data_IF_067837994302
#
_entry.id   IF_067837994302
#
_cell.length_a   1.000
_cell.length_b   1.000
_cell.length_c   1.000
_cell.angle_alpha   90.00
_cell.angle_beta   90.00
_cell.angle_gamma   90.00
#
_symmetry.space_group_name_H-M   'P 1'
#
loop_
_entity.id
_entity.type
_entity.pdbx_description
1 polymer ?
#
# COMPACT_ATOMS: atom_id res chain seq x y z
N UNK A 1 19.99 -23.66 -17.24
CA UNK A 1 21.10 -22.46 -17.72
C UNK A 1 20.03 -21.32 -18.13
N UNK A 2 19.69 -20.77 -16.68
CA UNK A 2 19.49 -19.07 -17.30
C UNK A 2 20.18 -18.11 -17.15
N UNK A 3 19.89 -17.80 -18.45
CA UNK A 3 20.66 -16.12 -18.56
C UNK A 3 19.86 -15.42 -18.03
N UNK A 4 20.72 -14.32 -17.09
CA UNK A 4 20.23 -13.44 -16.17
C UNK A 4 20.56 -12.18 -17.64
N UNK A 5 19.22 -11.40 -18.32
CA UNK A 5 19.41 -10.38 -18.51
C UNK A 5 19.54 -9.44 -18.03
N UNK A 6 20.82 -8.23 -18.33
CA UNK A 6 20.91 -7.54 -17.40
C UNK A 6 20.20 -6.72 -18.32
N UNK A 7 19.64 -5.79 -18.37
CA UNK A 7 19.07 -4.81 -18.91
C UNK A 7 17.76 -4.04 -18.03
N UNK A 8 18.18 -3.28 -16.65
CA UNK A 8 17.13 -2.29 -16.09
C UNK A 8 17.34 -1.44 -16.10
N UNK A 9 17.70 0.02 -17.28
CA UNK A 9 17.84 1.36 -17.48
C UNK A 9 16.37 2.26 -16.38
N UNK A 10 16.57 2.63 -15.71
CA UNK A 10 15.40 3.51 -14.66
C UNK A 10 14.97 4.92 -15.83
N UNK A 11 14.13 5.11 -16.02
CA UNK A 11 14.00 6.69 -16.54
C UNK A 11 13.50 7.49 -15.17
N UNK A 12 13.87 8.30 -15.10
CA UNK A 12 13.67 9.39 -13.97
C UNK A 12 11.89 9.90 -13.66
N UNK A 13 11.41 9.16 -12.55
CA UNK A 13 9.63 9.82 -12.91
C UNK A 13 9.50 11.15 -12.29
N UNK A 14 9.39 12.32 -12.59
CA UNK A 14 8.51 13.46 -12.11
C UNK A 14 7.95 13.13 -10.99
N UNK A 15 7.87 13.22 -9.98
CA UNK A 15 6.95 13.48 -8.65
C UNK A 15 5.45 14.41 -8.87
N UNK A 16 4.41 14.09 -8.05
CA UNK A 16 3.44 14.67 -8.36
C UNK A 16 3.63 15.96 -7.83
N UNK A 17 3.30 17.43 -8.01
CA UNK A 17 3.10 18.75 -8.05
C UNK A 17 2.09 18.36 -6.81
N UNK A 18 2.50 19.09 -5.94
CA UNK A 18 2.14 19.44 -4.55
C UNK A 18 0.76 20.08 -4.46
N UNK A 19 -0.32 19.44 -3.88
CA UNK A 19 -1.62 19.63 -3.78
C UNK A 19 -1.90 21.19 -2.38
N UNK A 20 -2.31 21.85 -3.44
CA UNK A 20 -2.32 23.38 -2.18
C UNK A 20 -3.19 22.77 -0.67
N UNK A 21 -2.58 22.53 -0.02
CA UNK A 21 -3.62 22.98 1.44
C UNK A 21 -4.65 24.65 1.41
N UNK A 22 -5.58 24.04 1.07
CA UNK A 22 -6.78 25.19 1.87
C UNK A 22 -6.70 25.22 3.50
N UNK A 23 -6.43 26.32 3.76
CA UNK A 23 -6.85 26.19 5.38
C UNK A 23 -8.34 26.80 5.47
N UNK A 24 -8.68 25.98 6.04
CA UNK A 24 -10.17 25.72 6.64
C UNK A 24 -10.25 26.79 8.04
N UNK A 25 -10.56 28.26 7.77
CA UNK A 25 -11.50 29.10 8.80
C UNK A 25 -12.54 28.52 9.44
N UNK A 26 -13.10 28.03 10.77
CA UNK A 26 -13.67 27.41 10.96
C UNK A 26 -13.94 27.95 12.44
N UNK A 27 -15.31 28.90 12.71
CA UNK A 27 -15.64 29.63 13.72
C UNK A 27 -15.57 28.85 15.34
N UNK A 28 -15.63 29.27 16.24
CA UNK A 28 -15.64 29.28 17.60
C UNK A 28 -17.13 29.31 17.82
N UNK A 29 -17.29 27.85 18.50
CA UNK A 29 -18.89 27.67 18.69
C UNK A 29 -18.82 27.43 20.46
N UNK A 30 -18.86 29.02 21.33
CA UNK A 30 -19.11 28.06 22.72
C UNK A 30 -20.28 27.71 23.09
N UNK A 31 -20.58 26.99 23.60
CA UNK A 31 -21.20 25.63 24.06
C UNK A 31 -20.92 25.47 25.45
N UNK A 32 -21.48 26.34 26.80
CA UNK A 32 -21.29 25.93 28.02
C UNK A 32 -23.01 24.66 28.14
N UNK A 33 -22.32 23.17 28.77
CA UNK A 33 -23.62 22.64 29.45
C UNK A 33 -22.52 22.05 30.76
N UNK A 34 -22.77 22.38 31.42
CA UNK A 34 -22.81 21.97 33.12
C UNK A 34 -23.76 20.35 32.89
N UNK A 35 -22.60 19.32 32.91
CA UNK A 35 -23.82 18.40 33.34
C UNK A 35 -22.94 16.80 33.82
N UNK A 36 -22.15 16.72 35.09
CA UNK A 36 -22.18 15.16 35.36
C UNK A 36 -21.56 13.83 34.91
N UNK A 37 -20.32 13.92 36.12
CA UNK A 37 -19.56 12.81 35.47
C UNK A 37 -19.83 11.43 34.94
N UNK A 38 -19.83 11.54 33.41
CA UNK A 38 -19.53 9.83 33.57
C UNK A 38 -18.04 10.25 32.52
N UNK A 39 -17.10 9.33 32.79
CA UNK A 39 -16.04 9.35 31.87
C UNK A 39 -16.32 8.96 30.39
N UNK A 40 -15.95 9.96 29.43
CA UNK A 40 -16.12 9.16 28.00
C UNK A 40 -14.92 8.35 27.87
N UNK A 41 -15.45 7.34 27.38
CA UNK A 41 -14.54 6.18 27.29
C UNK A 41 -14.14 6.76 25.85
N UNK A 42 -13.03 6.99 25.73
CA UNK A 42 -11.71 7.66 24.61
C UNK A 42 -11.89 6.55 24.04
N UNK A 43 -12.99 6.02 22.65
CA UNK A 43 -12.75 5.36 22.06
C UNK A 43 -12.29 6.10 20.51
N UNK A 44 -10.76 5.89 20.80
CA UNK A 44 -9.49 6.05 19.96
C UNK A 44 -9.90 5.34 18.43
N UNK A 45 -10.58 5.94 17.63
CA UNK A 45 -11.26 5.50 16.57
C UNK A 45 -10.33 4.93 15.97
N UNK A 46 -9.17 4.30 15.65
CA UNK A 46 -8.12 3.75 15.05
C UNK A 46 -8.96 3.66 13.63
N UNK A 47 -8.73 4.55 12.58
CA UNK A 47 -8.39 4.40 10.97
C UNK A 47 -8.48 3.06 10.71
N UNK A 48 -8.81 1.81 11.02
CA UNK A 48 -8.67 0.76 10.58
C UNK A 48 -8.89 0.44 9.33
N UNK A 49 -8.25 0.18 8.40
CA UNK A 49 -8.96 0.65 6.94
C UNK A 49 -9.55 -0.82 7.08
N UNK A 50 -10.94 -0.60 6.75
CA UNK A 50 -11.66 -1.93 6.23
C UNK A 50 -11.43 -2.24 4.81
N UNK A 51 -11.28 -3.76 5.06
CA UNK A 51 -11.06 -4.42 3.51
C UNK A 51 -12.54 -4.98 3.19
N UNK A 52 -12.51 -5.18 1.80
CA UNK A 52 -13.66 -5.69 1.23
C UNK A 52 -13.02 -7.37 1.75
N UNK A 53 -14.44 -8.41 1.53
CA UNK A 53 -14.06 -10.11 1.69
C UNK A 53 -13.41 -10.42 0.67
N UNK A 54 -13.36 -9.52 -0.82
CA UNK A 54 -12.42 -10.04 -1.96
C UNK A 54 -10.73 -9.56 -1.52
N UNK A 55 -10.55 -8.57 -0.82
CA UNK A 55 -9.05 -7.80 -0.52
C UNK A 55 -9.03 -8.68 0.89
N UNK A 56 -9.31 -9.22 1.59
CA UNK A 56 -9.20 -10.09 3.10
C UNK A 56 -8.49 -11.20 1.87
N UNK A 57 -9.23 -11.66 1.13
CA UNK A 57 -8.79 -13.26 0.26
C UNK A 57 -7.21 -12.82 0.03
N UNK A 58 -7.03 -11.76 -1.14
CA UNK A 58 -5.32 -11.08 -0.92
C UNK A 58 -4.86 -11.29 -0.31
N UNK A 59 -4.59 -10.66 1.19
CA UNK A 59 -4.54 -11.06 2.14
C UNK A 59 -4.00 -11.80 2.54
N UNK A 60 -5.07 -13.01 2.58
CA UNK A 60 -4.81 -14.73 3.01
C UNK A 60 -3.71 -14.90 2.33
N UNK A 61 -3.66 -15.16 1.05
CA UNK A 61 -2.47 -15.31 0.04
C UNK A 61 -1.61 -14.87 0.20
N UNK A 62 -1.46 -13.38 0.17
CA UNK A 62 0.24 -12.88 0.72
C UNK A 62 0.79 -13.43 2.31
N UNK A 63 -0.21 -13.50 2.82
CA UNK A 63 0.34 -14.05 4.27
C UNK A 63 1.29 -15.68 4.18
N UNK A 64 1.04 -16.23 3.19
CA UNK A 64 1.68 -17.64 2.46
C UNK A 64 3.11 -17.58 2.56
N UNK A 65 3.15 -16.32 2.40
CA UNK A 65 4.69 -15.58 2.02
C UNK A 65 5.25 -14.77 2.83
N UNK A 66 4.32 -13.74 3.90
CA UNK A 66 4.85 -12.73 4.57
C UNK A 66 4.71 -13.67 6.34
N UNK A 67 5.71 -13.36 7.23
CA UNK A 67 6.23 -13.98 7.86
C UNK A 67 5.28 -13.87 9.45
N UNK A 68 4.89 -12.23 9.74
CA UNK A 68 4.21 -11.95 10.88
C UNK A 68 3.28 -11.27 10.47
N UNK A 69 2.48 -10.55 10.87
CA UNK A 69 1.17 -9.79 11.19
C UNK A 69 1.73 -8.25 10.85
N UNK A 70 2.97 -7.89 11.29
CA UNK A 70 3.08 -6.60 11.04
C UNK A 70 3.56 -6.59 9.37
N UNK A 71 4.69 -7.67 8.75
CA UNK A 71 4.80 -7.40 7.32
C UNK A 71 3.62 -7.29 6.68
N UNK A 72 2.34 -8.33 7.32
CA UNK A 72 0.90 -8.41 6.49
C UNK A 72 0.08 -6.89 6.54
N UNK A 73 0.16 -6.15 7.56
CA UNK A 73 0.01 -4.77 7.51
C UNK A 73 0.35 -3.79 6.99
N UNK A 74 1.78 -3.48 6.83
CA UNK A 74 2.34 -2.78 6.35
C UNK A 74 2.53 -3.27 4.28
N UNK A 75 2.04 -4.80 3.75
CA UNK A 75 1.91 -5.24 2.73
C UNK A 75 0.33 -4.45 1.93
N UNK A 76 -0.62 -4.80 3.15
CA UNK A 76 -2.00 -3.75 3.42
C UNK A 76 -1.88 -2.88 2.17
N UNK A 77 -0.96 -1.67 3.60
CA UNK A 77 -0.76 -0.86 3.24
C UNK A 77 -0.15 -0.33 1.80
N UNK A 78 0.94 -0.77 1.54
CA UNK A 78 1.72 -0.74 0.50
C UNK A 78 0.77 -1.27 -1.15
N UNK A 79 0.31 -2.24 -1.14
CA UNK A 79 -0.96 -2.33 -2.17
C UNK A 79 -1.99 -1.36 -2.05
N UNK A 80 -2.30 -0.73 -0.99
CA UNK A 80 -3.54 0.08 -0.94
C UNK A 80 -2.75 1.62 -2.18
N UNK A 81 -1.62 1.64 -1.65
CA UNK A 81 -1.03 2.97 -1.94
C UNK A 81 -0.63 2.56 -3.76
N UNK A 82 -0.72 1.95 -3.96
CA UNK A 82 -0.24 1.52 -5.16
C UNK A 82 -1.37 1.25 -6.23
N UNK A 83 -2.05 0.77 -6.30
CA UNK A 83 -3.32 0.28 -6.68
C UNK A 83 -4.85 0.13 -6.47
N UNK A 84 -4.89 0.37 -4.86
CA UNK A 84 -6.14 0.15 -3.81
C UNK A 84 -6.87 -1.23 -4.55
N UNK A 85 -5.59 -2.22 -3.99
CA UNK A 85 -6.17 -3.79 -4.17
C UNK A 85 -6.77 -3.69 -5.79
N UNK A 86 -6.51 -2.88 -6.96
CA UNK A 86 -7.26 -3.30 -8.48
C UNK A 86 -6.28 -4.18 -9.12
N UNK A 87 -6.38 -5.41 -9.37
CA UNK A 87 -5.30 -6.73 -10.20
C UNK A 87 -5.25 -6.22 -11.91
N UNK A 88 -6.01 -5.37 -12.00
CA UNK A 88 -5.94 -4.83 -13.20
C UNK A 88 -5.30 -3.27 -13.75
N UNK A 89 -5.22 -3.11 -12.25
CA UNK A 89 -5.07 -1.47 -12.47
C UNK A 89 -3.55 -1.31 -13.59
N UNK A 90 -3.75 -0.09 -14.19
CA UNK A 90 -2.18 0.15 -15.26
C UNK A 90 -2.39 1.55 -15.04
N UNK A 91 -0.70 1.75 -14.74
CA UNK A 91 -0.30 3.21 -14.66
C UNK A 91 1.00 3.32 -15.68
N UNK A 92 1.02 4.01 -17.11
CA UNK A 92 2.25 3.87 -18.02
C UNK A 92 2.51 2.67 -18.01
N UNK A 93 3.66 1.88 -17.85
CA UNK A 93 4.06 1.03 -17.89
C UNK A 93 4.47 -0.13 -16.38
N UNK A 94 3.24 0.06 -15.79
CA UNK A 94 3.26 -0.40 -14.13
C UNK A 94 2.11 -1.00 -14.19
N UNK A 95 1.51 -2.45 -13.63
CA UNK A 95 0.72 -3.25 -13.52
C UNK A 95 0.41 -3.95 -12.77
N UNK A 96 -0.69 -4.49 -11.92
CA UNK A 96 -1.22 -4.89 -11.12
C UNK A 96 -1.26 -4.31 -9.67
N UNK A 97 -1.81 -5.58 -9.39
CA UNK A 97 -1.79 -4.86 -7.51
C UNK A 97 -0.50 -4.27 -7.16
N UNK A 98 0.59 -4.75 -7.25
CA UNK A 98 1.76 -3.80 -6.85
C UNK A 98 2.14 -2.93 -7.88
N UNK A 99 1.80 -2.67 -8.65
CA UNK A 99 2.46 -1.84 -9.96
C UNK A 99 3.51 -1.99 -10.34
N UNK A 100 3.93 -3.20 -10.63
CA UNK A 100 4.95 -4.07 -10.75
C UNK A 100 5.13 -3.55 -12.53
N UNK A 101 6.77 -3.36 -12.51
CA UNK A 101 7.19 -2.48 -14.10
C UNK A 101 7.62 -3.91 -15.10
N UNK A 102 6.60 -4.54 -15.34
CA UNK A 102 6.68 -5.90 -16.21
C UNK A 102 5.37 -6.03 -16.79
N UNK A 103 5.32 -5.77 -18.17
CA UNK A 103 4.16 -5.92 -18.82
C UNK A 103 3.42 -7.77 -18.54
N UNK A 104 4.23 -8.57 -18.35
CA UNK A 104 3.89 -10.17 -17.88
C UNK A 104 2.99 -9.78 -16.61
N UNK A 105 3.08 -8.78 -16.11
CA UNK A 105 2.00 -8.95 -15.19
C UNK A 105 0.80 -8.42 -15.18
N UNK A 106 0.52 -7.91 -16.75
CA UNK A 106 -0.67 -7.37 -17.29
C UNK A 106 -1.69 -8.78 -17.42
N UNK A 107 -2.86 -8.27 -16.83
CA UNK A 107 -3.92 -9.38 -16.74
C UNK A 107 -3.63 -11.02 -16.35
N UNK A 108 -2.81 -10.94 -15.64
CA UNK A 108 -1.98 -12.44 -15.06
C UNK A 108 -3.38 -12.61 -13.88
N UNK A 109 -3.47 -13.43 -13.22
CA UNK A 109 -3.87 -13.57 -12.04
C UNK A 109 -3.42 -13.45 -10.50
N UNK A 110 -4.26 -13.37 -9.72
CA UNK A 110 -3.66 -12.61 -8.30
C UNK A 110 -3.13 -12.96 -7.84
N UNK A 111 -3.45 -14.40 -7.17
CA UNK A 111 -2.30 -15.61 -6.97
C UNK A 111 -0.61 -15.19 -7.59
N UNK A 112 -0.68 -15.02 -8.78
CA UNK A 112 0.72 -14.99 -9.43
C UNK A 112 0.92 -13.45 -9.44
N UNK A 113 -0.26 -12.74 -9.22
CA UNK A 113 0.41 -11.32 -9.05
C UNK A 113 1.42 -10.86 -7.54
N UNK A 114 0.43 -11.75 -6.75
CA UNK A 114 1.40 -11.63 -5.42
C UNK A 114 2.66 -12.45 -5.03
N UNK A 115 3.14 -14.00 -6.15
CA UNK A 115 4.13 -14.23 -5.99
C UNK A 115 5.37 -13.54 -6.41
N UNK A 116 4.99 -13.28 -7.45
CA UNK A 116 5.94 -12.15 -8.33
C UNK A 116 5.98 -11.06 -7.35
N UNK A 117 5.04 -10.44 -6.57
CA UNK A 117 5.84 -9.38 -5.77
C UNK A 117 6.44 -9.75 -4.54
N UNK A 118 5.91 -11.05 -3.81
CA UNK A 118 6.76 -11.41 -3.00
C UNK A 118 8.18 -11.74 -3.58
N UNK A 119 8.65 -12.47 -4.57
CA UNK A 119 10.05 -12.26 -5.06
C UNK A 119 10.81 -11.14 -5.46
N UNK A 120 10.03 -9.72 -6.21
CA UNK A 120 10.37 -8.48 -6.02
C UNK A 120 11.11 -8.13 -4.43
N UNK A 121 9.90 -8.32 -3.50
CA UNK A 121 10.12 -7.86 -1.92
C UNK A 121 11.24 -8.39 -1.40
N UNK A 122 11.61 -9.84 -1.73
CA UNK A 122 12.85 -11.09 -1.28
C UNK A 122 13.96 -10.45 -2.10
N UNK A 123 14.23 -9.62 -3.22
CA UNK A 123 15.17 -9.49 -3.49
C UNK A 123 15.68 -7.95 -3.45
N UNK A 124 14.75 -6.82 -3.39
CA UNK A 124 15.03 -5.98 -3.35
C UNK A 124 15.11 -5.37 -1.48
N UNK A 125 14.27 -5.87 -0.56
CA UNK A 125 14.00 -5.66 0.48
C UNK A 125 13.98 -6.73 1.61
N UNK A 126 14.89 -8.08 0.98
CA UNK A 126 15.21 -9.05 1.84
C UNK A 126 13.78 -9.80 2.58
N UNK A 127 13.00 -9.73 1.26
CA UNK A 127 11.39 -9.93 1.71
C UNK A 127 10.56 -9.45 2.92
N UNK A 128 10.73 -7.94 2.97
CA UNK A 128 9.74 -7.29 3.60
C UNK A 128 9.11 -6.08 3.42
N UNK A 129 7.63 -6.52 3.60
CA UNK A 129 6.93 -5.69 3.13
C UNK A 129 6.83 -4.15 4.02
N UNK A 130 7.37 -4.35 4.85
CA UNK A 130 7.70 -2.82 5.82
C UNK A 130 9.09 -2.02 5.60
N UNK A 131 10.14 -3.01 4.80
CA UNK A 131 10.83 -2.33 4.68
C UNK A 131 10.61 -1.76 3.18
N UNK A 132 9.98 -2.21 2.24
CA UNK A 132 9.61 -1.76 0.61
C UNK A 132 8.66 -0.32 1.10
N UNK A 133 7.14 -0.48 2.27
CA UNK A 133 6.64 0.46 2.44
C UNK A 133 7.81 1.70 3.09
N UNK A 134 8.50 0.91 4.25
CA UNK A 134 9.37 2.61 4.38
C UNK A 134 9.67 3.15 3.09
N UNK A 135 10.29 2.51 2.22
CA UNK A 135 10.78 3.29 1.28
C UNK A 135 10.13 3.57 -0.04
N UNK A 136 8.85 3.04 0.11
CA UNK A 136 7.17 3.67 -0.29
C UNK A 136 7.08 5.59 0.11
N UNK A 137 7.34 5.31 1.60
CA UNK A 137 6.93 6.56 1.91
C UNK A 137 7.75 7.76 2.01
N UNK A 138 9.14 7.20 1.71
CA UNK A 138 10.09 8.44 1.44
C UNK A 138 10.23 8.64 0.01
N UNK A 139 10.58 7.83 -1.13
CA UNK A 139 10.69 7.85 -2.56
C UNK A 139 9.32 8.19 -3.26
N UNK A 140 8.08 7.75 -3.33
CA UNK A 140 7.08 7.49 -3.66
C UNK A 140 6.94 6.64 -4.77
N UNK A 141 7.31 5.33 -4.40
CA UNK A 141 7.88 3.78 -5.24
C UNK A 141 8.41 2.60 -4.40
N UNK A 142 8.28 1.67 -4.50
CA UNK A 142 9.45 0.68 -4.00
C UNK A 142 9.91 -0.45 -5.50
#
# INVERSE_FOLDING_TARGET
MFTLDSDVTLPARRGPKAARRRAFRGGLCLSLAVGLGLNPINTTTTNALSLSATQETYVMMAMDHLKTVDEGACWVRLIWLESRFNPLAQNGSHYGLAQMRNIKVKGMEVSKQIDWHYRYLKHRYDGSACKALKHFNRKGWH
#
